data_IF_609269589439
#
_entry.id   IF_609269589439
#
_cell.length_a   1.000
_cell.length_b   1.000
_cell.length_c   1.000
_cell.angle_alpha   90.00
_cell.angle_beta   90.00
_cell.angle_gamma   90.00
#
_symmetry.space_group_name_H-M   'P 1'
#
loop_
_entity.id
_entity.type
_entity.pdbx_description
1 polymer ?
#
# COMPACT_ATOMS: atom_id res chain seq x y z
N UNK A 1 4.35 -5.20 -27.44
CA UNK A 1 5.27 -3.99 -27.02
C UNK A 1 6.09 -5.13 -26.16
N UNK A 2 7.54 -6.10 -26.13
CA UNK A 2 8.15 -7.18 -25.83
C UNK A 2 9.09 -6.60 -24.74
N UNK A 3 8.99 -7.09 -23.44
CA UNK A 3 9.52 -6.67 -21.99
C UNK A 3 11.30 -8.17 -22.28
N UNK A 4 12.35 -7.48 -22.70
CA UNK A 4 13.02 -7.90 -22.45
C UNK A 4 13.96 -7.69 -21.27
N UNK A 5 13.87 -8.72 -20.43
CA UNK A 5 13.93 -8.84 -19.10
C UNK A 5 15.97 -8.90 -18.94
N UNK A 6 16.64 -8.17 -18.31
CA UNK A 6 18.05 -7.83 -17.91
C UNK A 6 18.74 -9.13 -17.07
N UNK A 7 18.22 -10.23 -16.47
CA UNK A 7 18.42 -10.87 -15.77
C UNK A 7 19.96 -11.88 -16.00
N UNK A 8 20.47 -11.62 -17.63
CA UNK A 8 21.51 -12.36 -17.93
C UNK A 8 23.00 -11.48 -17.56
N UNK A 9 22.74 -10.53 -16.86
CA UNK A 9 24.65 -9.76 -16.80
C UNK A 9 24.75 -10.08 -15.57
N UNK A 10 23.80 -10.32 -14.46
CA UNK A 10 24.23 -10.98 -12.70
C UNK A 10 25.28 -12.20 -12.56
N UNK A 11 24.67 -13.16 -13.72
CA UNK A 11 25.06 -14.50 -13.22
C UNK A 11 26.66 -14.73 -14.06
N UNK A 12 27.05 -13.64 -14.78
CA UNK A 12 28.25 -13.82 -15.66
C UNK A 12 29.71 -13.45 -14.72
N UNK A 13 29.10 -12.63 -13.37
CA UNK A 13 30.19 -11.77 -12.94
C UNK A 13 30.32 -12.98 -12.13
N UNK A 14 30.01 -13.72 -11.62
CA UNK A 14 29.73 -14.69 -10.62
C UNK A 14 30.48 -15.88 -11.04
N UNK A 15 30.60 -16.34 -12.06
CA UNK A 15 31.08 -17.84 -12.85
C UNK A 15 32.38 -17.22 -13.02
N UNK A 16 33.01 -15.97 -13.26
CA UNK A 16 34.73 -15.46 -13.52
C UNK A 16 35.54 -15.29 -12.44
N UNK A 17 34.87 -15.51 -11.24
CA UNK A 17 35.67 -15.29 -9.75
C UNK A 17 35.62 -16.75 -9.02
N UNK A 18 35.19 -17.51 -9.42
CA UNK A 18 35.00 -19.42 -9.60
C UNK A 18 36.50 -19.75 -9.68
N UNK A 19 37.01 -19.27 -10.54
CA UNK A 19 38.16 -20.12 -11.62
C UNK A 19 39.65 -20.26 -11.29
N UNK A 20 39.85 -19.34 -10.06
CA UNK A 20 41.15 -18.57 -9.84
C UNK A 20 41.72 -19.21 -8.12
N UNK A 21 41.70 -20.48 -7.77
CA UNK A 21 41.95 -20.97 -6.91
C UNK A 21 42.73 -22.43 -7.34
N UNK A 22 44.27 -22.19 -7.52
CA UNK A 22 45.06 -23.25 -7.37
C UNK A 22 45.77 -24.32 -6.24
N UNK A 23 45.63 -24.94 -5.61
CA UNK A 23 46.77 -25.69 -4.53
C UNK A 23 48.21 -25.74 -5.31
N UNK A 24 49.18 -25.16 -4.11
CA UNK A 24 50.27 -25.66 -4.79
C UNK A 24 50.69 -27.26 -4.41
N UNK A 25 51.77 -27.82 -4.87
CA UNK A 25 51.90 -29.06 -4.91
C UNK A 25 53.34 -28.88 -3.74
N UNK A 26 53.67 -29.95 -3.21
CA UNK A 26 54.84 -29.91 -2.33
C UNK A 26 56.23 -31.20 -3.40
N UNK A 27 57.08 -31.15 -2.22
CA UNK A 27 58.73 -31.54 -2.83
C UNK A 27 59.79 -31.86 -1.99
N UNK A 28 59.81 -32.72 -0.83
CA UNK A 28 61.02 -33.73 -1.41
C UNK A 28 62.31 -33.70 -0.53
N UNK A 29 62.87 -34.26 0.57
CA UNK A 29 63.76 -35.40 0.97
C UNK A 29 64.90 -35.06 1.35
N UNK A 30 65.95 -36.01 1.73
CA UNK A 30 65.72 -36.85 2.81
C UNK A 30 66.70 -37.00 4.07
N UNK A 31 66.76 -38.03 4.81
CA UNK A 31 67.64 -39.04 5.53
C UNK A 31 67.54 -39.28 6.96
N UNK A 32 67.33 -40.20 7.69
CA UNK A 32 67.35 -40.84 8.75
C UNK A 32 68.00 -41.14 9.96
N UNK A 33 67.49 -40.69 11.19
CA UNK A 33 68.19 -41.82 11.91
C UNK A 33 66.85 -41.86 13.31
N UNK A 34 67.16 -42.72 14.36
CA UNK A 34 66.82 -42.79 15.71
C UNK A 34 65.33 -43.09 16.18
N UNK A 35 64.65 -44.23 16.51
CA UNK A 35 64.24 -44.42 17.40
C UNK A 35 63.67 -43.66 18.13
N UNK A 36 61.97 -43.63 18.29
CA UNK A 36 61.66 -43.46 19.60
C UNK A 36 60.10 -43.53 19.38
N UNK A 37 59.53 -44.69 20.02
CA UNK A 37 57.83 -44.67 19.68
C UNK A 37 57.62 -43.35 20.04
N UNK A 38 56.87 -42.71 19.24
CA UNK A 38 55.72 -42.16 19.05
C UNK A 38 54.26 -42.46 18.74
N UNK A 39 53.73 -42.35 20.18
CA UNK A 39 52.61 -42.50 20.69
C UNK A 39 51.68 -41.24 20.24
N UNK A 40 51.19 -41.43 18.94
CA UNK A 40 50.26 -40.65 18.69
C UNK A 40 48.85 -40.59 19.44
N UNK A 41 48.81 -39.57 19.73
CA UNK A 41 47.67 -39.20 20.63
C UNK A 41 46.84 -38.47 19.74
N UNK A 42 45.98 -39.18 18.87
CA UNK A 42 44.94 -38.65 18.16
C UNK A 42 44.19 -37.60 18.46
N UNK A 43 44.48 -36.58 18.58
CA UNK A 43 44.17 -35.36 19.72
C UNK A 43 43.02 -35.29 18.56
N UNK A 44 41.86 -35.99 19.08
CA UNK A 44 40.53 -35.46 18.00
C UNK A 44 40.08 -33.97 18.16
N UNK A 45 40.31 -32.98 17.77
CA UNK A 45 39.90 -32.08 17.30
C UNK A 45 38.59 -32.14 17.36
N UNK A 46 37.58 -31.78 18.13
CA UNK A 46 36.55 -32.02 17.86
C UNK A 46 36.21 -30.26 16.82
N UNK A 47 36.02 -30.59 15.62
CA UNK A 47 36.05 -29.13 14.95
C UNK A 47 34.49 -28.66 15.72
N UNK A 48 34.85 -27.79 16.14
CA UNK A 48 33.68 -26.47 16.33
C UNK A 48 32.96 -26.20 15.22
N UNK A 49 31.59 -27.01 15.44
CA UNK A 49 30.83 -26.54 14.35
C UNK A 49 30.43 -25.12 14.45
N UNK A 50 30.86 -24.36 13.63
CA UNK A 50 30.56 -23.00 13.26
C UNK A 50 29.19 -23.04 13.06
N UNK A 51 28.39 -22.65 13.62
CA UNK A 51 26.89 -23.42 13.57
C UNK A 51 26.67 -21.67 12.37
N UNK A 52 26.17 -22.03 10.91
CA UNK A 52 25.73 -21.57 10.08
C UNK A 52 25.02 -20.67 10.72
N UNK A 53 25.20 -19.08 10.54
CA UNK A 53 24.33 -18.49 11.34
C UNK A 53 22.90 -18.35 9.85
N UNK A 54 21.98 -18.55 10.96
CA UNK A 54 20.44 -18.82 10.32
C UNK A 54 20.25 -17.99 9.26
N UNK A 55 20.67 -17.71 7.98
CA UNK A 55 20.19 -16.73 7.29
C UNK A 55 18.84 -17.43 6.72
N UNK A 56 17.69 -16.47 7.05
CA UNK A 56 16.27 -16.53 6.54
C UNK A 56 15.79 -17.45 6.24
N UNK A 57 15.44 -18.52 7.04
CA UNK A 57 13.94 -19.50 7.09
C UNK A 57 13.04 -18.59 7.74
N UNK A 58 11.73 -18.10 6.47
CA UNK A 58 10.66 -18.05 7.17
C UNK A 58 10.47 -18.37 8.26
N UNK A 59 10.08 -17.64 10.15
CA UNK A 59 10.21 -18.19 11.18
C UNK A 59 8.68 -18.85 10.85
N UNK A 60 8.31 -19.99 10.84
CA UNK A 60 7.10 -20.46 10.74
C UNK A 60 6.26 -21.32 12.38
N UNK A 61 5.60 -20.07 13.21
CA UNK A 61 5.08 -20.82 14.08
C UNK A 61 4.43 -21.80 14.23
N UNK A 62 4.01 -22.66 15.06
CA UNK A 62 2.94 -23.58 14.90
C UNK A 62 2.35 -23.35 16.52
N UNK A 63 0.47 -23.13 15.83
CA UNK A 63 -0.38 -23.25 17.37
C UNK A 63 -1.15 -24.14 16.98
N UNK A 64 -1.85 -24.95 18.20
CA UNK A 64 -2.37 -26.11 18.58
C UNK A 64 -3.76 -25.69 19.15
N UNK A 65 -4.59 -25.77 17.88
CA UNK A 65 -6.30 -25.51 18.27
C UNK A 65 -7.16 -26.70 17.69
N UNK A 66 -8.55 -26.99 18.52
CA UNK A 66 -9.00 -27.74 18.77
C UNK A 66 -10.69 -27.39 17.52
N UNK A 67 -10.39 -28.44 16.24
CA UNK A 67 -11.68 -27.99 15.23
C UNK A 67 -12.39 -29.68 15.63
N UNK A 68 -13.93 -29.29 15.49
CA UNK A 68 -14.70 -30.93 15.38
C UNK A 68 -14.22 -32.21 16.72
N UNK A 69 -13.64 -31.36 17.58
CA UNK A 69 -13.21 -32.77 18.68
C UNK A 69 -11.80 -32.94 18.51
N UNK A 70 -11.03 -32.55 17.30
CA UNK A 70 -9.92 -33.02 17.06
C UNK A 70 -8.82 -31.72 17.08
N UNK A 71 -7.47 -32.03 17.56
CA UNK A 71 -6.51 -31.10 17.68
C UNK A 71 -5.63 -31.23 16.14
N UNK A 72 -5.88 -29.95 15.59
CA UNK A 72 -4.81 -29.41 15.01
C UNK A 72 -3.65 -28.52 14.67
N UNK A 73 -2.46 -28.50 14.25
CA UNK A 73 -1.13 -27.56 14.31
C UNK A 73 -1.46 -27.10 13.15
N UNK A 74 -1.63 -25.76 13.52
CA UNK A 74 -1.89 -24.77 12.58
C UNK A 74 -0.67 -23.88 12.33
N UNK A 75 -0.12 -24.09 11.11
CA UNK A 75 1.62 -22.79 11.11
C UNK A 75 0.58 -21.74 10.93
N UNK A 76 1.21 -20.13 11.47
CA UNK A 76 1.12 -19.33 11.85
C UNK A 76 2.74 -18.46 10.92
N UNK A 77 2.22 -17.64 10.37
CA UNK A 77 3.21 -16.73 10.14
C UNK A 77 4.12 -15.32 11.45
N UNK A 78 2.88 -15.06 12.19
CA UNK A 78 3.06 -14.48 13.38
C UNK A 78 2.86 -14.85 14.41
N UNK A 79 3.68 -14.92 16.09
CA UNK A 79 3.64 -15.27 17.05
C UNK A 79 1.96 -14.95 17.73
N UNK A 80 1.89 -13.42 17.34
CA UNK A 80 0.70 -12.97 18.29
C UNK A 80 -0.44 -12.95 17.08
N UNK A 81 -0.27 -13.46 16.03
CA UNK A 81 -1.75 -14.02 16.05
C UNK A 81 -2.48 -15.69 16.71
N UNK A 82 -1.61 -15.85 17.48
CA UNK A 82 -2.23 -17.66 18.74
C UNK A 82 -3.59 -17.17 18.84
N UNK A 83 -4.12 -16.07 19.30
CA UNK A 83 -5.54 -15.52 19.81
C UNK A 83 -6.25 -15.24 18.47
N UNK A 84 -6.19 -14.93 17.13
CA UNK A 84 -6.91 -14.73 16.04
C UNK A 84 -7.23 -15.83 15.76
N UNK A 85 -6.20 -17.17 15.68
CA UNK A 85 -6.15 -18.49 15.10
C UNK A 85 -7.17 -19.20 16.33
N UNK A 86 -7.24 -19.00 17.07
CA UNK A 86 -8.08 -19.63 18.31
C UNK A 86 -9.39 -19.16 18.08
N UNK A 87 -9.58 -18.17 17.77
CA UNK A 87 -11.01 -17.46 17.46
C UNK A 87 -11.77 -17.66 16.36
N UNK A 88 -11.00 -18.14 14.67
CA UNK A 88 -11.55 -18.58 13.79
C UNK A 88 -11.50 -20.08 14.21
N UNK A 89 -10.61 -20.32 15.15
CA UNK A 89 -10.96 -22.26 15.42
C UNK A 89 -12.41 -22.48 16.36
N UNK A 90 -12.56 -21.62 17.39
CA UNK A 90 -14.03 -21.36 17.49
C UNK A 90 -14.89 -20.90 16.36
N UNK A 91 -15.27 -20.16 15.82
CA UNK A 91 -16.27 -19.50 14.40
C UNK A 91 -16.36 -21.21 13.87
N UNK A 92 -14.87 -21.77 13.61
CA UNK A 92 -15.38 -23.33 12.67
C UNK A 92 -16.30 -23.94 13.33
N UNK A 93 -15.90 -24.07 14.97
CA UNK A 93 -16.85 -25.17 15.87
C UNK A 93 -17.94 -24.72 15.57
N UNK A 94 -18.94 -23.72 16.35
CA UNK A 94 -19.79 -22.77 16.03
C UNK A 94 -20.94 -23.42 14.76
N UNK A 95 -19.93 -23.05 13.40
CA UNK A 95 -20.69 -22.84 12.31
C UNK A 95 -20.84 -24.68 12.08
N UNK A 96 -20.04 -25.66 12.31
CA UNK A 96 -20.14 -26.88 12.20
C UNK A 96 -21.36 -27.63 13.30
N UNK A 97 -21.34 -27.12 14.65
CA UNK A 97 -22.37 -27.27 15.56
C UNK A 97 -23.78 -26.64 14.91
N UNK A 98 -24.02 -25.60 14.35
CA UNK A 98 -25.30 -25.09 13.99
C UNK A 98 -25.96 -25.99 12.93
N UNK A 99 -24.37 -26.75 12.16
CA UNK A 99 -25.13 -27.12 10.70
C UNK A 99 -25.33 -28.56 11.37
N UNK A 100 -24.88 -29.25 12.19
CA UNK A 100 -25.24 -30.73 12.72
C UNK A 100 -26.20 -30.24 13.71
N UNK A 101 -26.69 -29.37 14.15
CA UNK A 101 -28.37 -29.30 14.71
C UNK A 101 -29.04 -29.18 13.88
N UNK A 102 -28.46 -28.47 13.03
CA UNK A 102 -30.06 -28.24 11.63
C UNK A 102 -30.34 -29.68 10.99
N UNK A 103 -29.16 -30.61 10.52
CA UNK A 103 -29.23 -31.78 9.95
C UNK A 103 -28.64 -32.89 10.53
N UNK A 104 -29.48 -33.23 11.89
CA UNK A 104 -29.31 -34.41 12.61
C UNK A 104 -28.85 -35.95 11.89
N UNK A 105 -27.54 -36.74 11.98
CA UNK A 105 -27.71 -37.99 11.19
C UNK A 105 -26.57 -37.91 9.72
N UNK A 106 -26.21 -37.09 9.09
CA UNK A 106 -25.20 -37.05 8.66
C UNK A 106 -23.83 -36.95 9.19
N UNK A 107 -23.20 -37.45 8.43
CA UNK A 107 -21.77 -37.91 8.29
C UNK A 107 -21.00 -36.50 8.86
N UNK A 108 -19.92 -36.86 9.60
CA UNK A 108 -18.88 -35.30 9.82
C UNK A 108 -18.70 -34.93 8.75
N UNK A 109 -18.21 -35.71 7.48
CA UNK A 109 -17.41 -34.98 6.63
C UNK A 109 -18.84 -34.16 5.78
N UNK A 110 -19.42 -34.31 5.57
CA UNK A 110 -20.26 -33.71 4.79
C UNK A 110 -21.34 -32.55 5.80
N UNK A 111 -21.23 -32.46 6.85
CA UNK A 111 -20.94 -31.57 7.73
C UNK A 111 -19.97 -30.65 7.62
N UNK A 112 -18.92 -30.96 7.55
CA UNK A 112 -17.51 -30.15 7.27
C UNK A 112 -17.61 -29.21 5.49
N UNK A 113 -18.07 -30.39 4.81
CA UNK A 113 -17.98 -29.64 3.41
C UNK A 113 -19.27 -28.44 3.62
N UNK A 114 -20.17 -28.93 3.91
CA UNK A 114 -21.23 -27.62 4.46
C UNK A 114 -20.44 -26.31 5.39
N UNK A 115 -20.45 -26.76 5.94
CA UNK A 115 -19.89 -25.05 7.07
C UNK A 115 -18.22 -24.92 6.00
N UNK A 116 -17.49 -25.70 5.46
CA UNK A 116 -16.30 -25.05 4.17
C UNK A 116 -17.42 -24.08 3.62
N UNK A 117 -18.37 -24.48 2.72
CA UNK A 117 -18.99 -24.19 1.35
C UNK A 117 -19.89 -22.62 2.13
N UNK A 118 -20.47 -22.46 3.20
CA UNK A 118 -20.68 -21.16 4.07
C UNK A 118 -20.30 -20.85 4.26
N UNK A 119 -18.78 -20.85 4.73
CA UNK A 119 -17.53 -19.97 4.73
C UNK A 119 -17.18 -19.43 3.57
N UNK A 120 -17.12 -20.24 2.57
CA UNK A 120 -16.56 -19.74 1.19
C UNK A 120 -17.86 -18.22 0.64
N UNK A 121 -19.12 -18.83 1.00
CA UNK A 121 -20.22 -17.97 0.65
C UNK A 121 -20.04 -16.63 1.26
N UNK A 122 -19.76 -16.96 3.09
CA UNK A 122 -19.85 -15.49 3.79
C UNK A 122 -18.22 -14.80 3.52
N UNK A 123 -17.04 -15.58 2.90
CA UNK A 123 -15.85 -14.70 2.45
C UNK A 123 -16.75 -13.71 1.07
N UNK A 124 -17.18 -14.63 0.21
CA UNK A 124 -17.64 -13.60 -1.07
C UNK A 124 -18.38 -12.77 -0.64
N UNK A 125 -19.63 -13.09 -0.26
CA UNK A 125 -20.44 -11.81 0.67
C UNK A 125 -20.06 -10.64 1.42
N UNK A 126 -18.71 -10.88 2.18
CA UNK A 126 -18.27 -9.82 2.76
C UNK A 126 -16.92 -9.06 1.38
N UNK A 127 -16.61 -10.01 1.08
CA UNK A 127 -15.82 -9.31 -0.57
C UNK A 127 -16.30 -8.50 -1.18
N UNK A 128 -18.07 -8.74 -1.62
CA UNK A 128 -18.37 -7.98 -2.65
C UNK A 128 -19.29 -6.94 -1.71
N UNK A 129 -19.40 -7.08 -0.32
CA UNK A 129 -19.34 -5.73 0.67
C UNK A 129 -18.72 -4.71 0.46
N UNK A 130 -17.21 -5.57 0.83
CA UNK A 130 -16.19 -4.66 0.77
C UNK A 130 -15.65 -3.52 -0.70
N UNK A 131 -15.84 -4.68 -1.96
CA UNK A 131 -16.12 -3.50 -3.64
C UNK A 131 -17.05 -2.67 -3.32
N UNK A 132 -18.40 -2.74 -2.66
CA UNK A 132 -19.32 -2.00 -2.64
C UNK A 132 -19.03 -0.62 -1.97
N UNK A 133 -18.22 -0.70 -0.89
CA UNK A 133 -18.34 0.15 0.29
C UNK A 133 -16.82 0.72 -0.42
N UNK A 134 -15.89 0.26 -0.60
CA UNK A 134 -14.89 1.28 -1.33
C UNK A 134 -15.40 2.07 -2.39
N UNK A 135 -16.38 1.81 -3.69
CA UNK A 135 -17.03 2.64 -4.11
C UNK A 135 -17.74 3.75 -4.12
N UNK A 136 -18.30 3.06 -2.71
CA UNK A 136 -19.46 4.29 -2.11
C UNK A 136 -18.26 5.42 -1.33
N UNK A 137 -17.26 4.95 -0.93
CA UNK A 137 -15.93 5.97 -0.27
C UNK A 137 -15.37 6.63 -0.80
N UNK A 138 -14.91 6.23 -2.42
CA UNK A 138 -14.70 6.74 -3.72
C UNK A 138 -15.75 8.23 -3.90
N UNK A 139 -16.94 7.72 -3.65
CA UNK A 139 -17.74 8.42 -3.99
C UNK A 139 -18.17 9.80 -3.54
N UNK A 140 -17.75 9.58 -2.13
CA UNK A 140 -17.34 10.84 -0.79
C UNK A 140 -16.87 10.96 -1.21
N UNK A 141 -15.85 10.50 -1.27
CA UNK A 141 -13.98 11.45 -1.78
C UNK A 141 -14.04 12.50 -2.64
N UNK A 142 -14.99 12.08 -3.78
CA UNK A 142 -15.41 12.80 -4.85
C UNK A 142 -16.03 14.09 -4.58
N UNK A 143 -17.35 14.14 -3.99
CA UNK A 143 -18.22 14.96 -3.17
C UNK A 143 -17.51 15.45 -2.19
N UNK A 144 -16.65 15.39 -0.90
CA UNK A 144 -15.26 16.08 -0.56
C UNK A 144 -14.61 16.80 -1.33
N UNK A 145 -14.13 16.68 -1.96
CA UNK A 145 -13.16 17.20 -2.98
C UNK A 145 -13.80 18.71 -4.04
N UNK A 146 -15.07 18.47 -4.12
CA UNK A 146 -15.85 18.88 -5.30
C UNK A 146 -16.23 20.06 -3.56
N UNK A 147 -16.84 19.64 -3.22
CA UNK A 147 -16.94 20.90 -1.97
C UNK A 147 -16.04 21.70 -1.43
N UNK A 148 -14.38 21.06 -1.87
CA UNK A 148 -13.32 21.60 -1.33
C UNK A 148 -12.86 22.64 -2.25
N UNK A 149 -13.42 22.54 -3.32
CA UNK A 149 -13.82 23.01 -4.92
C UNK A 149 -14.32 24.25 -4.36
N UNK A 150 -15.63 24.21 -4.68
CA UNK A 150 -16.39 25.13 -4.32
C UNK A 150 -16.42 26.29 -3.35
N UNK A 151 -15.99 25.40 -1.91
CA UNK A 151 -15.44 26.41 -1.24
C UNK A 151 -14.62 27.63 -1.55
N UNK A 152 -13.19 26.99 -2.14
CA UNK A 152 -12.31 27.26 -2.50
C UNK A 152 -12.59 28.75 -3.47
N UNK A 153 -13.56 28.18 -4.41
CA UNK A 153 -14.19 29.60 -5.05
C UNK A 153 -14.93 30.78 -4.62
N UNK A 154 -15.37 30.44 -3.29
CA UNK A 154 -16.33 30.90 -2.67
C UNK A 154 -15.42 32.03 -1.40
N UNK A 155 -14.08 31.30 -1.16
CA UNK A 155 -13.17 32.04 -0.37
C UNK A 155 -12.48 33.13 -1.56
N UNK A 156 -12.52 32.79 -2.79
CA UNK A 156 -11.97 34.02 -3.48
C UNK A 156 -12.64 34.68 -4.08
N UNK A 157 -14.01 34.81 -4.42
CA UNK A 157 -15.10 35.73 -4.56
C UNK A 157 -15.10 36.37 -2.95
N UNK A 158 -15.19 36.03 -2.09
CA UNK A 158 -15.21 36.71 -0.69
C UNK A 158 -13.87 37.82 -0.48
N UNK A 159 -12.42 37.19 -1.00
CA UNK A 159 -11.41 38.49 -0.92
C UNK A 159 -11.41 39.29 -2.16
N UNK A 160 -12.48 39.05 -3.63
CA UNK A 160 -12.22 39.99 -4.52
C UNK A 160 -13.31 41.39 -4.13
N UNK A 161 -14.65 40.51 -3.16
CA UNK A 161 -15.59 41.50 -2.70
C UNK A 161 -14.73 42.16 -1.72
N UNK A 162 -13.88 41.78 -0.79
CA UNK A 162 -13.62 42.76 0.48
C UNK A 162 -12.59 43.27 0.11
N UNK A 163 -11.64 43.43 -1.49
CA UNK A 163 -10.82 44.24 -1.71
C UNK A 163 -11.82 45.55 -2.36
N UNK A 164 -12.55 45.31 -3.37
CA UNK A 164 -13.58 46.03 -3.82
C UNK A 164 -14.33 46.51 -2.99
N UNK A 165 -14.47 46.41 -1.76
CA UNK A 165 -15.37 47.29 -0.81
C UNK A 165 -14.18 48.42 0.18
N UNK A 166 -13.20 47.99 0.33
CA UNK A 166 -11.86 48.69 0.81
C UNK A 166 -11.77 49.73 -0.49
N UNK A 167 -11.95 49.48 -1.45
CA UNK A 167 -11.56 50.74 -2.53
C UNK A 167 -12.01 51.31 -2.11
N UNK A 168 -14.02 50.79 -2.65
CA UNK A 168 -14.73 51.84 -2.51
C UNK A 168 -15.07 53.14 -1.25
N UNK A 169 -14.60 51.93 -0.20
CA UNK A 169 -13.83 52.82 1.33
C UNK A 169 -13.28 54.09 1.30
N UNK A 170 -12.08 53.92 0.82
CA UNK A 170 -11.45 54.42 0.03
C UNK A 170 -11.35 56.23 -0.88
N UNK A 171 -12.12 55.23 -1.94
CA UNK A 171 -12.85 56.68 -2.70
C UNK A 171 -13.61 57.51 -2.09
N UNK A 172 -14.85 56.95 -1.04
CA UNK A 172 -16.04 57.74 -0.81
C UNK A 172 -15.10 58.44 0.46
N UNK A 173 -13.93 57.77 1.35
CA UNK A 173 -13.13 59.27 2.22
C UNK A 173 -13.05 59.73 1.18
N UNK A 174 -11.73 59.76 0.17
CA UNK A 174 -11.19 60.82 -0.75
C UNK A 174 -12.16 61.49 -0.58
N UNK A 175 -13.46 61.20 -1.48
CA UNK A 175 -14.43 62.14 -1.94
C UNK A 175 -15.59 62.99 -0.85
N UNK A 176 -15.05 62.52 0.66
CA UNK A 176 -16.04 63.19 1.45
C UNK A 176 -15.02 63.84 2.11
N UNK A 177 -14.22 64.16 1.68
CA UNK A 177 -12.71 65.31 2.56
C UNK A 177 -13.07 66.71 1.10
N UNK A 178 -13.33 67.75 1.75
CA UNK A 178 -13.54 68.60 1.29
C UNK A 178 -12.59 69.15 -0.27
N UNK A 179 -12.80 68.67 -1.07
CA UNK A 179 -11.65 69.31 -1.78
C UNK A 179 -10.73 70.82 -2.30
N UNK A 180 -9.41 70.35 -1.18
CA UNK A 180 -8.28 71.74 -1.79
C UNK A 180 -8.03 70.89 -2.97
N UNK A 181 -8.45 72.05 -3.99
CA UNK A 181 -8.48 72.01 -4.89
C UNK A 181 -6.90 71.47 -6.29
N UNK A 182 -6.96 69.83 -6.66
CA UNK A 182 -5.56 69.61 -7.82
C UNK A 182 -6.40 68.62 -8.61
N UNK A 183 -6.56 68.91 -9.84
CA UNK A 183 -6.68 68.24 -10.87
C UNK A 183 -5.66 66.95 -10.30
N UNK A 184 -7.35 65.73 -10.60
CA UNK A 184 -6.51 63.94 -10.23
C UNK A 184 -6.91 63.97 -11.86
N UNK A 185 -5.82 63.39 -13.45
CA UNK A 185 -5.89 63.48 -14.55
C UNK A 185 -6.63 61.81 -14.32
N UNK A 186 -7.97 61.59 -14.90
CA UNK A 186 -8.44 59.88 -15.24
C UNK A 186 -7.27 59.08 -15.82
N UNK A 187 -6.69 58.30 -15.26
CA UNK A 187 -5.85 56.99 -15.66
C UNK A 187 -6.73 56.36 -15.26
N UNK A 188 -7.97 56.01 -15.54
CA UNK A 188 -9.02 54.86 -15.31
C UNK A 188 -8.28 53.49 -16.27
N UNK A 189 -7.77 52.46 -14.79
CA UNK A 189 -7.47 51.69 -15.64
C UNK A 189 -8.62 50.91 -15.46
N UNK A 190 -9.12 50.42 -16.02
CA UNK A 190 -10.34 49.59 -16.20
C UNK A 190 -10.41 48.49 -15.37
N UNK A 191 -11.57 48.12 -15.04
CA UNK A 191 -12.07 47.03 -13.66
C UNK A 191 -11.60 46.10 -13.72
N UNK A 192 -11.59 45.23 -12.53
CA UNK A 192 -10.98 43.99 -13.07
C UNK A 192 -12.43 43.09 -13.21
N UNK A 193 -13.55 43.81 -12.61
CA UNK A 193 -14.69 43.48 -12.70
C UNK A 193 -15.39 43.52 -14.20
N UNK A 194 -14.89 44.21 -14.74
CA UNK A 194 -15.28 44.71 -16.48
C UNK A 194 -14.43 43.94 -17.30
N UNK A 195 -13.14 43.03 -16.52
CA UNK A 195 -12.72 42.25 -17.36
C UNK A 195 -12.99 40.81 -17.23
N UNK A 196 -13.84 40.28 -16.49
CA UNK A 196 -13.85 39.05 -16.25
C UNK A 196 -15.46 38.65 -16.55
N UNK A 197 -16.39 40.09 -16.82
CA UNK A 197 -17.50 39.78 -17.37
C UNK A 197 -17.15 40.05 -19.03
N UNK A 198 -16.24 40.58 -19.41
CA UNK A 198 -15.82 40.17 -20.77
C UNK A 198 -15.58 38.99 -21.53
N UNK A 199 -14.69 38.06 -20.20
CA UNK A 199 -14.50 36.58 -20.65
C UNK A 199 -15.37 35.88 -20.51
N UNK A 200 -16.71 35.95 -19.78
CA UNK A 200 -17.84 35.00 -19.91
C UNK A 200 -19.08 35.58 -20.90
N UNK A 201 -18.49 36.71 -21.66
CA UNK A 201 -19.51 37.35 -22.97
C UNK A 201 -18.65 36.83 -23.80
N UNK A 202 -17.66 36.48 -24.72
CA UNK A 202 -17.24 36.27 -25.58
C UNK A 202 -17.46 34.74 -26.28
N UNK A 203 -17.41 34.23 -25.22
CA UNK A 203 -18.19 32.33 -25.59
C UNK A 203 -19.25 32.14 -25.96
N UNK A 204 -20.22 32.81 -25.46
CA UNK A 204 -22.35 32.93 -26.24
C UNK A 204 -22.29 33.43 -27.60
N UNK A 205 -20.83 33.73 -28.18
CA UNK A 205 -21.19 34.14 -29.58
C UNK A 205 -20.62 33.32 -30.73
N UNK A 206 -20.38 32.62 -30.36
CA UNK A 206 -19.48 31.57 -31.52
C UNK A 206 -20.16 30.40 -31.69
N UNK A 207 -21.30 29.96 -31.79
CA UNK A 207 -21.89 29.28 -32.70
C UNK A 207 -23.08 29.52 -33.22
N UNK A 208 -23.12 29.51 -34.29
CA UNK A 208 -24.25 29.83 -35.79
C UNK A 208 -24.96 30.43 -36.12
N UNK A 209 -23.71 30.86 -37.83
CA UNK A 209 -24.36 31.26 -38.99
C UNK A 209 -23.00 31.31 -39.36
N UNK A 210 -23.15 29.70 -40.70
CA UNK A 210 -22.99 29.02 -41.35
C UNK A 210 -23.88 28.73 -42.76
N UNK A 211 -24.29 30.10 -43.44
CA UNK A 211 -24.86 30.34 -45.30
C UNK A 211 -25.83 29.40 -45.03
N UNK A 212 -27.07 29.45 -45.54
CA UNK A 212 -27.50 29.12 -46.46
C UNK A 212 -28.37 30.32 -47.58
N UNK A 213 -27.74 30.35 -48.60
CA UNK A 213 -28.85 30.60 -49.90
C UNK A 213 -28.71 32.69 -50.06
#
# INVERSE_FOLDING_TARGET
>A
MEYHSNTGSLFKQYSESAKKSKPQKAKDSPEPDSTKEIVNYRQRYKNKRISKTDSEKPKVFHVDVYIAGMQHKVSVSDPNQESYVQMIADQANRMIDSINNSHPGFHMTNVLVLALINAIDEWNQSEHKRYNMTDIQERFQSEINNLKADYAQIREINWELKKEILRLKDIIEHNSKPNDGKDVQNTADPLPLESLIFRFSDDDTREGVTNHD
#
